data_IF_894237260255
#
_entry.id   IF_894237260255
#
_cell.length_a   1.000
_cell.length_b   1.000
_cell.length_c   1.000
_cell.angle_alpha   90.00
_cell.angle_beta   90.00
_cell.angle_gamma   90.00
#
_symmetry.space_group_name_H-M   'P 1'
#
loop_
_entity.id
_entity.type
_entity.pdbx_description
1 polymer ?
#
# COMPACT_ATOMS: atom_id res chain seq x y z
N UNK A 1 -12.96 -35.92 66.35
CA UNK A 1 -12.81 -34.95 67.37
C UNK A 1 -13.07 -33.42 66.94
N UNK A 2 -14.22 -33.24 66.70
CA UNK A 2 -15.03 -31.08 67.05
C UNK A 2 -15.17 -31.64 68.00
N UNK A 3 -15.93 -29.93 68.48
CA UNK A 3 -15.55 -28.54 67.72
C UNK A 3 -15.45 -27.82 69.36
N UNK A 4 -15.75 -26.47 69.41
CA UNK A 4 -17.05 -25.84 69.15
C UNK A 4 -16.66 -24.60 68.18
N UNK A 5 -17.40 -23.94 67.15
CA UNK A 5 -18.22 -23.17 67.01
C UNK A 5 -18.73 -22.16 67.72
N UNK A 6 -18.65 -20.62 67.40
CA UNK A 6 -19.74 -19.67 67.41
C UNK A 6 -19.29 -17.89 66.98
N UNK A 7 -19.04 -17.95 66.00
CA UNK A 7 -20.62 -16.89 65.46
C UNK A 7 -21.16 -15.32 65.89
N UNK A 8 -20.92 -14.67 65.53
CA UNK A 8 -21.80 -13.32 65.32
C UNK A 8 -20.82 -11.99 64.45
N UNK A 9 -21.66 -11.36 63.71
CA UNK A 9 -22.48 -11.03 63.00
C UNK A 9 -22.02 -9.84 61.95
N UNK A 10 -22.83 -9.88 60.40
CA UNK A 10 -22.55 -8.75 59.89
C UNK A 10 -23.49 -7.63 59.85
N UNK A 11 -23.88 -7.02 59.01
CA UNK A 11 -23.61 -6.31 57.84
C UNK A 11 -22.88 -4.84 57.63
N UNK A 12 -22.35 -4.74 56.60
CA UNK A 12 -23.41 -3.67 55.13
C UNK A 12 -21.94 -2.94 54.33
N UNK A 13 -22.48 -2.59 53.67
CA UNK A 13 -21.37 -2.75 52.00
C UNK A 13 -21.26 -0.56 51.83
N UNK A 14 -19.92 -0.97 51.47
CA UNK A 14 -19.86 0.02 50.20
C UNK A 14 -18.25 0.04 49.80
N UNK A 15 -17.87 -0.63 48.24
CA UNK A 15 -17.98 0.36 47.63
C UNK A 15 -16.81 1.21 47.18
N UNK A 16 -16.17 0.47 45.95
CA UNK A 16 -15.30 1.24 45.14
C UNK A 16 -13.76 1.52 45.50
N UNK A 17 -12.84 0.38 44.83
CA UNK A 17 -11.69 0.71 44.13
C UNK A 17 -11.13 2.18 43.62
N UNK A 18 -10.24 2.47 44.12
CA UNK A 18 -9.57 3.86 43.06
C UNK A 18 -8.31 3.12 42.86
N UNK A 19 -8.05 2.56 41.96
CA UNK A 19 -6.86 2.32 40.82
C UNK A 19 -7.53 3.62 39.96
N UNK A 20 -6.27 4.54 40.10
CA UNK A 20 -5.97 5.56 39.34
C UNK A 20 -5.89 5.51 38.24
N UNK A 21 -6.45 5.96 37.14
CA UNK A 21 -6.34 5.97 35.62
C UNK A 21 -5.17 6.40 35.15
N UNK A 22 -4.71 6.13 34.39
CA UNK A 22 -3.36 7.47 33.74
C UNK A 22 -4.21 8.40 33.03
N UNK A 23 -3.59 9.44 32.93
CA UNK A 23 -3.96 9.89 31.51
C UNK A 23 -3.14 10.13 30.37
N UNK A 24 -4.58 9.93 29.65
CA UNK A 24 -4.61 10.05 28.32
C UNK A 24 -4.06 11.34 27.38
N UNK A 25 -3.38 10.87 26.88
CA UNK A 25 -3.17 11.70 25.68
C UNK A 25 -2.93 11.16 24.17
N UNK A 26 -3.70 11.90 23.47
CA UNK A 26 -3.77 13.09 22.95
C UNK A 26 -5.35 13.21 21.90
N UNK A 27 -5.34 14.70 21.62
CA UNK A 27 -6.49 15.46 20.94
C UNK A 27 -7.25 14.76 19.63
N UNK A 28 -7.96 14.14 19.69
CA UNK A 28 -8.63 13.65 18.29
C UNK A 28 -9.39 15.11 17.93
N UNK A 29 -8.98 15.77 16.68
CA UNK A 29 -9.84 15.95 15.97
C UNK A 29 -11.28 15.69 15.71
N UNK A 30 -12.04 16.02 15.96
CA UNK A 30 -13.57 15.63 15.89
C UNK A 30 -14.03 15.35 14.00
N UNK A 31 -14.82 14.23 14.09
CA UNK A 31 -15.07 14.05 12.69
C UNK A 31 -16.25 14.74 12.21
N UNK A 32 -16.54 15.86 11.47
CA UNK A 32 -17.97 16.12 10.96
C UNK A 32 -18.55 14.77 10.47
N UNK A 33 -19.94 15.02 10.12
CA UNK A 33 -20.96 13.65 9.37
C UNK A 33 -20.80 13.50 8.55
N UNK A 34 -20.85 12.49 8.08
CA UNK A 34 -20.60 12.00 6.47
C UNK A 34 -21.89 12.65 5.47
N UNK A 35 -21.90 13.68 4.65
CA UNK A 35 -22.22 13.60 3.24
C UNK A 35 -21.72 13.13 1.61
N UNK A 36 -22.93 11.87 1.57
CA UNK A 36 -21.79 11.16 0.49
C UNK A 36 -22.00 11.68 -0.79
N UNK A 37 -20.76 12.14 -1.32
CA UNK A 37 -20.28 12.31 -2.79
C UNK A 37 -19.22 12.67 -2.92
N UNK A 38 -18.55 11.74 -2.87
CA UNK A 38 -16.55 12.30 -3.91
C UNK A 38 -16.46 11.38 -4.58
N UNK A 39 -16.84 11.66 -6.14
CA UNK A 39 -15.82 11.22 -7.25
C UNK A 39 -15.01 11.72 -7.26
N UNK A 40 -13.57 11.40 -6.29
CA UNK A 40 -12.53 12.40 -6.26
C UNK A 40 -11.43 11.44 -7.19
N UNK A 41 -11.40 11.11 -8.21
CA UNK A 41 -10.19 10.71 -8.65
C UNK A 41 -9.22 11.79 -9.02
N UNK A 42 -8.51 11.76 -7.86
CA UNK A 42 -7.10 12.90 -7.95
C UNK A 42 -6.05 11.73 -8.38
N UNK A 43 -5.85 11.87 -9.26
CA UNK A 43 -4.33 11.88 -9.72
C UNK A 43 -3.36 12.25 -9.51
N UNK A 44 -2.03 12.76 -8.84
CA UNK A 44 -1.18 13.40 -9.00
C UNK A 44 0.07 12.49 -9.18
N UNK A 45 0.80 12.60 -10.04
CA UNK A 45 1.97 12.24 -10.73
C UNK A 45 3.20 13.05 -10.20
N UNK A 46 4.54 12.97 -9.50
CA UNK A 46 5.16 13.88 -8.98
C UNK A 46 6.33 13.41 -9.75
N UNK A 47 7.20 14.09 -10.32
CA UNK A 47 8.55 13.53 -10.69
C UNK A 47 9.50 14.56 -10.48
N UNK A 48 10.04 15.09 -9.63
CA UNK A 48 11.21 15.46 -9.15
C UNK A 48 12.30 15.71 -9.56
N UNK A 49 12.93 14.25 -10.38
CA UNK A 49 13.86 13.74 -10.74
C UNK A 49 13.73 14.46 -12.61
N UNK A 50 12.89 15.08 -12.86
CA UNK A 50 12.88 15.42 -14.35
C UNK A 50 13.18 14.68 -15.28
N UNK A 51 13.55 13.39 -15.54
CA UNK A 51 13.81 12.58 -15.99
C UNK A 51 12.81 12.08 -17.38
N UNK A 52 11.38 12.31 -16.70
CA UNK A 52 10.45 11.85 -17.59
C UNK A 52 10.05 13.07 -18.76
N UNK A 53 9.51 12.45 -19.86
CA UNK A 53 8.86 13.76 -20.75
C UNK A 53 7.57 13.70 -20.20
N UNK A 54 6.38 15.13 -20.84
CA UNK A 54 5.34 15.08 -20.27
C UNK A 54 4.64 14.13 -20.58
N UNK A 55 5.02 13.71 -22.44
CA UNK A 55 3.92 12.46 -21.95
C UNK A 55 3.84 11.45 -22.43
N UNK A 56 5.26 11.44 -21.52
CA UNK A 56 5.61 9.69 -20.61
C UNK A 56 4.02 9.97 -19.08
N UNK A 57 4.65 11.16 -18.75
CA UNK A 57 4.08 11.05 -17.63
C UNK A 57 2.37 11.40 -17.76
N UNK A 58 2.06 11.92 -18.40
CA UNK A 58 0.45 12.01 -19.14
C UNK A 58 -0.14 10.68 -19.45
N UNK A 59 0.93 9.85 -19.89
CA UNK A 59 0.91 8.22 -20.49
C UNK A 59 0.39 7.72 -19.03
N UNK A 60 1.10 7.74 -17.59
CA UNK A 60 1.38 6.74 -16.12
C UNK A 60 -0.21 7.51 -16.25
N UNK A 61 -0.46 8.47 -16.02
CA UNK A 61 -1.49 8.76 -15.64
C UNK A 61 -2.81 8.20 -16.32
N UNK A 62 -2.80 8.66 -17.27
CA UNK A 62 -3.97 8.09 -18.11
C UNK A 62 -4.21 6.19 -18.24
N UNK A 63 -3.30 5.79 -17.61
CA UNK A 63 -2.89 4.15 -17.27
C UNK A 63 -3.72 3.96 -16.10
N UNK A 64 -3.57 4.75 -15.17
CA UNK A 64 -3.44 4.41 -13.60
C UNK A 64 -5.14 4.97 -13.38
N UNK A 65 -5.46 5.93 -14.32
CA UNK A 65 -6.92 6.23 -14.33
C UNK A 65 -7.69 5.27 -14.91
N UNK A 66 -7.52 4.26 -16.15
CA UNK A 66 -8.22 3.06 -16.55
C UNK A 66 -7.90 2.00 -15.52
N UNK A 67 -6.79 1.76 -14.49
CA UNK A 67 -6.59 0.62 -13.71
C UNK A 67 -7.33 0.83 -12.58
N UNK A 68 -7.35 1.96 -12.06
CA UNK A 68 -8.33 2.30 -10.49
C UNK A 68 -9.65 2.33 -11.24
N UNK A 69 -10.26 2.57 -12.29
CA UNK A 69 -11.72 2.26 -12.51
C UNK A 69 -11.93 0.57 -12.95
N UNK A 70 -11.09 -0.21 -12.86
CA UNK A 70 -11.38 -1.76 -12.90
C UNK A 70 -11.06 -2.87 -11.81
N UNK A 71 -10.36 -1.30 -10.65
CA UNK A 71 -10.28 -1.86 -9.35
C UNK A 71 -11.98 -1.41 -8.78
N UNK A 72 -12.55 -2.50 -7.97
CA UNK A 72 -13.65 -3.06 -7.19
C UNK A 72 -13.24 -1.93 -6.14
N UNK A 73 -12.89 -0.86 -6.06
CA UNK A 73 -12.83 -0.17 -4.80
C UNK A 73 -12.90 1.55 -5.06
N UNK A 74 -13.62 2.42 -4.23
CA UNK A 74 -13.28 3.61 -4.36
C UNK A 74 -12.14 4.50 -4.08
N UNK A 75 -11.38 5.55 -5.20
CA UNK A 75 -10.68 5.74 -4.72
C UNK A 75 -10.64 7.64 -4.53
N UNK A 76 -9.86 7.66 -3.77
CA UNK A 76 -9.90 9.22 -3.39
C UNK A 76 -9.35 10.39 -3.64
N UNK A 77 -7.70 9.62 -3.65
CA UNK A 77 -6.62 10.30 -4.08
C UNK A 77 -5.52 9.35 -4.52
N UNK A 78 -4.85 9.13 -5.67
CA UNK A 78 -3.75 8.59 -5.32
C UNK A 78 -2.37 9.27 -5.73
N UNK A 79 -1.40 9.34 -5.07
CA UNK A 79 -0.49 9.99 -5.50
C UNK A 79 0.96 9.11 -5.70
N UNK A 80 1.32 9.46 -7.02
CA UNK A 80 2.74 8.96 -6.97
C UNK A 80 4.29 9.60 -7.14
N UNK A 81 5.08 9.86 -6.29
CA UNK A 81 6.54 10.27 -6.41
C UNK A 81 7.96 8.87 -7.26
N UNK A 82 7.39 9.73 -8.46
CA UNK A 82 8.85 9.50 -9.51
C UNK A 82 10.03 9.54 -8.76
N UNK A 83 11.38 8.43 -8.08
CA UNK A 83 12.34 8.81 -7.36
C UNK A 83 13.44 8.27 -8.22
N UNK A 84 14.74 8.69 -7.76
CA UNK A 84 15.79 7.75 -8.04
C UNK A 84 16.54 6.92 -6.45
N UNK A 85 17.23 6.02 -7.17
CA UNK A 85 18.05 5.04 -6.12
C UNK A 85 18.02 5.87 -4.51
N UNK A 86 18.87 6.86 -5.21
CA UNK A 86 18.98 7.48 -3.58
C UNK A 86 18.30 8.09 -3.40
N UNK A 87 17.13 8.75 -3.20
CA UNK A 87 16.07 9.21 -2.92
C UNK A 87 14.72 7.32 -2.00
N UNK A 88 14.80 6.66 -2.85
CA UNK A 88 13.90 5.14 -2.62
C UNK A 88 14.95 4.55 -1.36
N UNK A 89 16.34 4.85 -1.21
CA UNK A 89 17.45 3.96 -0.02
C UNK A 89 17.17 5.23 1.02
N UNK A 90 16.31 6.12 0.86
CA UNK A 90 16.50 6.98 2.11
C UNK A 90 15.26 7.00 2.81
N UNK A 91 14.00 6.76 1.73
CA UNK A 91 12.93 6.31 2.11
C UNK A 91 12.81 4.97 2.42
N UNK A 92 13.19 4.12 2.21
CA UNK A 92 13.49 2.61 2.59
C UNK A 92 14.37 2.35 3.86
N UNK A 93 15.16 3.54 4.34
CA UNK A 93 16.22 3.25 5.57
C UNK A 93 15.09 3.76 6.32
N UNK A 94 14.37 4.99 6.35
CA UNK A 94 13.43 5.58 6.97
C UNK A 94 12.15 4.61 7.62
N UNK A 95 11.91 3.98 6.87
CA UNK A 95 10.27 3.34 7.02
C UNK A 95 10.43 2.05 7.06
N UNK A 96 11.75 1.40 6.52
CA UNK A 96 11.69 0.25 6.19
C UNK A 96 12.86 -0.61 7.09
N UNK A 97 13.64 0.57 8.20
CA UNK A 97 14.84 0.41 8.58
C UNK A 97 15.81 -0.54 7.74
N UNK A 98 16.06 -0.15 6.73
CA UNK A 98 16.67 -1.10 5.28
C UNK A 98 17.14 -0.30 4.31
N UNK A 99 18.83 -0.23 4.27
CA UNK A 99 19.12 1.27 3.54
C UNK A 99 19.07 0.43 1.99
N UNK A 100 18.52 -0.56 1.44
CA UNK A 100 18.80 -1.38 0.09
C UNK A 100 18.11 -0.08 -0.86
N UNK A 101 18.12 -0.37 -2.04
CA UNK A 101 16.69 0.01 -3.16
C UNK A 101 15.74 -0.63 -3.09
N UNK A 102 14.57 -0.26 -3.57
CA UNK A 102 13.34 -1.22 -3.95
C UNK A 102 12.60 -0.78 -5.29
N UNK A 103 12.25 -1.24 -5.96
CA UNK A 103 11.22 -0.95 -7.15
C UNK A 103 10.05 0.03 -6.51
N UNK A 104 9.62 -0.21 -5.26
CA UNK A 104 8.44 0.28 -4.96
C UNK A 104 8.11 0.36 -3.53
N UNK A 105 7.64 1.61 -2.99
CA UNK A 105 6.52 1.81 -1.39
C UNK A 105 5.55 2.23 -1.37
N UNK A 106 4.90 1.64 -0.58
CA UNK A 106 3.15 2.27 -0.44
C UNK A 106 3.07 2.58 0.70
N UNK A 107 2.46 3.93 0.73
CA UNK A 107 1.88 4.43 2.08
C UNK A 107 0.43 4.55 1.97
N UNK A 108 -0.23 3.81 2.08
CA UNK A 108 -1.81 4.12 3.09
C UNK A 108 -2.12 4.89 3.87
N UNK A 109 -2.46 6.13 3.37
CA UNK A 109 -3.30 6.94 4.53
C UNK A 109 -4.49 6.73 4.95
N UNK A 110 -5.44 6.09 4.14
CA UNK A 110 -6.79 5.29 4.47
C UNK A 110 -6.41 4.03 5.68
N UNK A 111 -7.45 3.52 6.32
CA UNK A 111 -7.50 2.04 7.09
C UNK A 111 -7.92 1.49 6.45
N UNK A 112 -7.44 0.11 6.27
CA UNK A 112 -7.83 -1.53 5.64
C UNK A 112 -9.26 -1.77 5.49
N UNK A 113 -9.27 -1.92 4.21
CA UNK A 113 -10.86 -2.45 3.90
C UNK A 113 -11.31 -0.77 3.14
N UNK A 114 -10.81 0.52 4.24
CA UNK A 114 -11.36 1.95 3.41
C UNK A 114 -11.28 2.14 1.96
N UNK A 115 -11.15 3.16 1.32
CA UNK A 115 -11.37 3.96 0.19
C UNK A 115 -10.05 4.34 -0.14
N UNK A 116 -9.37 4.04 -1.44
CA UNK A 116 -8.05 4.33 -1.60
C UNK A 116 -7.81 5.45 -1.19
N UNK A 117 -6.73 5.43 -0.63
CA UNK A 117 -5.81 7.16 -0.48
C UNK A 117 -4.37 6.80 -0.15
N UNK A 118 -3.76 6.89 -0.89
CA UNK A 118 -2.34 6.45 -0.94
C UNK A 118 -1.47 7.34 -1.59
N UNK A 119 0.06 7.25 -0.74
CA UNK A 119 0.82 7.75 -1.66
C UNK A 119 2.16 6.34 -1.78
N UNK A 120 2.75 6.47 -3.36
CA UNK A 120 3.01 5.65 -3.67
C UNK A 120 4.87 6.33 -4.00
N UNK A 121 5.65 5.80 -3.72
CA UNK A 121 7.55 5.78 -4.31
C UNK A 121 7.62 4.77 -5.42
N UNK A 122 7.91 4.98 -6.75
CA UNK A 122 8.39 4.13 -7.96
C UNK A 122 9.93 4.56 -7.65
N UNK A 123 10.60 3.36 -8.30
CA UNK A 123 12.30 3.96 -8.48
C UNK A 123 12.31 3.51 -9.51
N UNK A 124 12.52 5.02 -10.75
CA UNK A 124 13.22 4.98 -11.91
C UNK A 124 14.16 4.46 -12.35
N UNK A 125 15.17 4.37 -11.70
CA UNK A 125 16.50 3.48 -11.59
C UNK A 125 16.17 2.03 -11.55
N UNK A 126 15.52 1.15 -10.79
CA UNK A 126 14.92 0.30 -10.70
C UNK A 126 14.14 -0.18 -11.82
N UNK A 127 13.24 0.80 -12.24
CA UNK A 127 12.15 0.25 -13.76
C UNK A 127 13.13 0.22 -14.82
N UNK A 128 13.93 1.11 -14.76
CA UNK A 128 15.53 1.39 -16.23
C UNK A 128 15.74 0.16 -16.26
N UNK A 129 16.23 -0.30 -15.10
CA UNK A 129 17.00 -1.86 -14.56
C UNK A 129 16.44 -3.42 -15.34
N UNK A 130 15.16 -3.49 -14.48
CA UNK A 130 14.25 -4.59 -15.33
C UNK A 130 13.08 -4.48 -16.47
N UNK A 131 13.54 -2.86 -17.14
CA UNK A 131 12.86 -2.71 -18.62
C UNK A 131 14.34 -3.43 -19.12
N UNK A 132 15.58 -3.12 -18.90
CA UNK A 132 16.89 -3.60 -19.67
C UNK A 132 16.93 -5.34 -19.45
N UNK A 133 16.81 -6.06 -18.42
CA UNK A 133 16.91 -7.03 -18.18
C UNK A 133 16.27 -7.97 -18.95
N UNK A 134 14.49 -7.35 -18.54
CA UNK A 134 13.73 -7.89 -19.83
C UNK A 134 13.28 -8.22 -21.41
N UNK A 135 13.77 -6.60 -21.41
CA UNK A 135 13.71 -6.10 -22.81
C UNK A 135 12.24 -5.98 -23.01
N UNK A 136 11.93 -4.70 -21.60
CA UNK A 136 10.24 -3.85 -22.22
C UNK A 136 10.82 -2.70 -21.84
N UNK A 137 9.19 -1.92 -21.91
CA UNK A 137 9.93 -0.25 -21.33
C UNK A 137 9.37 -0.14 -19.93
N UNK A 138 10.31 0.92 -19.52
CA UNK A 138 10.19 1.28 -18.67
C UNK A 138 9.47 1.85 -18.06
N UNK A 139 8.33 2.65 -18.81
CA UNK A 139 7.17 2.81 -18.39
C UNK A 139 6.42 2.11 -17.81
N UNK A 140 6.33 0.81 -18.65
CA UNK A 140 5.07 -0.24 -18.61
C UNK A 140 5.88 -1.00 -16.92
N UNK A 141 7.18 -0.98 -16.35
CA UNK A 141 7.99 -1.17 -15.06
C UNK A 141 7.12 -0.01 -14.10
N UNK A 142 7.20 1.30 -14.68
CA UNK A 142 6.69 2.23 -13.71
C UNK A 142 5.24 1.98 -13.40
N UNK A 143 4.45 1.77 -14.24
CA UNK A 143 2.76 1.38 -14.04
C UNK A 143 2.45 0.16 -13.46
N UNK A 144 4.11 -1.06 -13.88
CA UNK A 144 3.60 -2.33 -12.87
C UNK A 144 3.54 -1.54 -11.52
N UNK A 145 4.73 -1.50 -10.85
CA UNK A 145 5.37 -0.69 -9.77
C UNK A 145 4.15 0.40 -8.69
N UNK A 146 3.26 1.24 -9.68
CA UNK A 146 2.01 1.55 -9.13
C UNK A 146 0.76 0.79 -8.95
N UNK A 147 0.73 0.13 -9.69
CA UNK A 147 -0.18 -0.91 -9.90
C UNK A 147 -0.17 -1.75 -8.68
N UNK A 148 0.89 -2.60 -8.65
CA UNK A 148 1.30 -3.34 -7.25
C UNK A 148 0.76 -2.60 -6.09
N UNK A 149 1.29 -1.79 -5.98
CA UNK A 149 1.01 -0.67 -4.81
C UNK A 149 -0.58 -0.27 -4.70
N UNK A 150 -1.00 -0.38 -5.75
CA UNK A 150 -2.65 0.31 -5.57
C UNK A 150 -3.22 -1.53 -5.26
N UNK A 151 -2.94 -2.75 -5.92
CA UNK A 151 -3.20 -4.14 -5.66
C UNK A 151 -3.30 -4.38 -4.07
N UNK A 152 -2.26 -3.71 -3.47
CA UNK A 152 -1.66 -4.10 -2.27
C UNK A 152 -2.87 -3.31 -1.01
N UNK A 153 -2.80 -2.47 -1.08
CA UNK A 153 -4.05 -1.20 -0.59
C UNK A 153 -5.55 -1.92 -0.94
N UNK A 154 -5.60 -2.33 -2.32
CA UNK A 154 -6.71 -3.88 -3.11
C UNK A 154 -7.04 -4.40 -1.99
N UNK A 155 -6.29 -5.40 -0.67
CA UNK A 155 -6.50 -6.18 -0.11
C UNK A 155 -5.78 -7.43 -0.64
N UNK A 156 -4.63 -6.99 -2.19
CA UNK A 156 -4.51 -8.25 -2.46
C UNK A 156 -3.10 -8.24 -1.29
N UNK A 157 -2.12 -9.86 -1.66
CA UNK A 157 -1.12 -10.13 -0.79
C UNK A 157 -0.07 -10.94 -2.10
N UNK A 158 1.13 -11.05 -1.60
CA UNK A 158 1.67 -11.77 -2.26
C UNK A 158 2.87 -12.72 -1.65
N UNK A 159 2.50 -12.74 -0.64
CA UNK A 159 3.55 -12.99 0.69
C UNK A 159 3.66 -14.48 0.39
N UNK A 160 2.78 -15.61 0.04
CA UNK A 160 3.07 -16.56 -0.16
C UNK A 160 2.68 -17.33 -1.48
N UNK A 161 3.48 -18.46 -2.23
CA UNK A 161 3.33 -18.82 -3.37
C UNK A 161 1.68 -18.85 -4.04
N UNK A 162 0.77 -18.97 -3.14
CA UNK A 162 -0.25 -19.18 -4.16
C UNK A 162 -0.98 -17.40 -4.41
N UNK A 163 -1.23 -16.41 -3.22
CA UNK A 163 -1.21 -15.14 -3.03
C UNK A 163 -0.65 -14.32 -4.04
N UNK A 164 0.84 -14.86 -4.32
CA UNK A 164 1.92 -13.95 -5.51
C UNK A 164 1.53 -14.45 -7.17
N UNK A 165 1.10 -15.85 -7.15
CA UNK A 165 0.37 -16.44 -8.42
C UNK A 165 -0.92 -15.35 -9.05
N UNK A 166 -1.47 -15.11 -8.26
CA UNK A 166 -2.49 -14.86 -8.19
C UNK A 166 -2.69 -13.09 -8.08
N UNK A 167 -2.36 -12.66 -7.64
CA UNK A 167 -1.71 -11.13 -7.68
C UNK A 167 -0.99 -10.76 -8.76
N UNK A 168 -0.22 -11.47 -9.68
CA UNK A 168 0.71 -11.52 -10.77
C UNK A 168 -0.34 -11.79 -11.64
N UNK A 169 -1.04 -12.38 -11.90
CA UNK A 169 -1.70 -12.95 -12.83
C UNK A 169 -2.94 -11.48 -12.94
N UNK A 170 -3.21 -10.83 -11.68
CA UNK A 170 -4.44 -10.06 -11.89
C UNK A 170 -3.49 -8.74 -12.70
N UNK A 171 -2.47 -8.60 -11.96
CA UNK A 171 -1.24 -7.08 -12.94
C UNK A 171 -1.03 -7.62 -14.56
N UNK A 172 -0.99 -8.91 -14.81
CA UNK A 172 -0.87 -8.32 -16.00
C UNK A 172 -2.01 -8.71 -16.88
N UNK A 173 -3.57 -9.14 -16.09
CA UNK A 173 -4.61 -9.03 -16.53
C UNK A 173 -5.18 -7.31 -16.71
N UNK A 174 -4.29 -6.90 -15.76
CA UNK A 174 -4.92 -5.02 -16.12
C UNK A 174 -3.90 -4.18 -17.04
N UNK A 175 -2.53 -5.04 -16.77
CA UNK A 175 -1.80 -4.16 -17.62
C UNK A 175 -2.04 -4.41 -19.16
N UNK A 176 -2.35 -5.60 -19.55
CA UNK A 176 -2.89 -5.79 -21.07
C UNK A 176 -4.13 -5.61 -21.12
N UNK A 177 -5.51 -5.11 -20.11
CA UNK A 177 -6.59 -4.06 -20.16
C UNK A 177 -6.12 -2.83 -20.73
N UNK A 178 -5.30 -2.12 -20.45
CA UNK A 178 -5.03 -1.11 -20.40
C UNK A 178 -3.68 -0.39 -21.21
N UNK A 179 -3.74 -1.97 -22.23
CA UNK A 179 -2.90 -1.87 -23.66
C UNK A 179 -1.05 -1.44 -23.74
N UNK A 180 -0.44 -1.75 -22.13
CA UNK A 180 0.90 -1.52 -22.03
C UNK A 180 1.12 -3.22 -22.09
N UNK A 181 0.39 -4.57 -21.93
CA UNK A 181 0.94 -5.32 -22.22
C UNK A 181 1.40 -6.39 -20.97
N UNK A 182 1.33 -7.72 -20.98
CA UNK A 182 1.82 -8.64 -19.98
C UNK A 182 3.61 -8.23 -19.54
N UNK A 183 3.85 -8.21 -18.00
CA UNK A 183 5.37 -8.50 -17.58
C UNK A 183 5.37 -10.15 -17.39
N UNK A 184 4.35 -10.67 -16.50
CA UNK A 184 5.04 -12.14 -15.95
C UNK A 184 4.70 -13.08 -17.10
N UNK A 185 3.56 -13.46 -17.68
CA UNK A 185 3.20 -14.41 -18.69
C UNK A 185 3.91 -14.39 -19.82
N UNK A 186 3.94 -13.09 -20.19
CA UNK A 186 5.29 -13.20 -21.25
C UNK A 186 7.07 -13.50 -20.73
N UNK A 187 7.27 -14.91 -20.75
CA UNK A 187 8.16 -15.23 -20.20
C UNK A 187 9.15 -14.98 -19.94
N UNK A 188 9.23 -13.78 -18.67
CA UNK A 188 10.65 -12.92 -18.26
C UNK A 188 10.40 -13.19 -16.67
N UNK A 189 9.24 -13.84 -15.97
CA UNK A 189 9.49 -14.25 -14.50
C UNK A 189 8.74 -15.17 -13.91
N UNK A 190 9.86 -16.29 -13.42
CA UNK A 190 9.25 -17.37 -12.71
C UNK A 190 10.15 -16.90 -11.58
N UNK A 191 9.94 -16.55 -10.30
CA UNK A 191 10.23 -16.34 -9.46
C UNK A 191 10.93 -17.82 -8.75
N UNK A 192 10.58 -19.05 -9.46
CA UNK A 192 11.38 -20.55 -8.97
C UNK A 192 12.54 -20.70 -9.32
N UNK A 193 12.99 -19.45 -10.26
CA UNK A 193 14.06 -19.74 -10.37
C UNK A 193 15.63 -19.05 -9.71
N UNK A 194 15.08 -18.63 -8.83
CA UNK A 194 16.37 -17.66 -8.09
C UNK A 194 16.77 -18.26 -6.83
N UNK A 195 16.74 -19.39 -6.66
CA UNK A 195 17.33 -19.95 -5.74
C UNK A 195 17.91 -21.35 -5.71
N UNK A 196 19.48 -21.29 -6.17
CA UNK A 196 20.03 -22.32 -6.13
C UNK A 196 21.57 -22.36 -5.24
#
# INVERSE_FOLDING_TARGET
>A
MMPPTDMNDAPQQAGSESSEPEPAEPGQPRRPPAESEVAADIIEVLDPTGLLLDDEVELIVDALRELLALIDRPCVRCAIEIVDDRRMRLLHGRWMNDDSTTDVLTFPMSAPGGPIDVDIAVCLDEAQRRADEYGHDRLRELVLYALHGLLHVSGHDDQDAGAFRLMHAEEDRLLDAVGLGRVFAAGGHDPSEGHA
#
